data_IF_229011726409
#
_entry.id   IF_229011726409
#
_cell.length_a   1.000
_cell.length_b   1.000
_cell.length_c   1.000
_cell.angle_alpha   90.00
_cell.angle_beta   90.00
_cell.angle_gamma   90.00
#
_symmetry.space_group_name_H-M   'P 1'
#
loop_
_entity.id
_entity.type
_entity.pdbx_description
1 polymer ?
#
# COMPACT_ATOMS: atom_id res chain seq x y z
N UNK A 1 21.52 12.44 -1.78
CA UNK A 1 19.60 12.86 -1.49
C UNK A 1 19.68 12.96 -2.34
N UNK A 2 17.91 12.74 -3.10
CA UNK A 2 17.54 13.62 -4.03
C UNK A 2 17.08 15.28 -3.19
N UNK A 3 17.42 16.20 -4.30
CA UNK A 3 16.98 17.18 -3.58
C UNK A 3 15.64 17.90 -3.18
N UNK A 4 15.90 18.29 -1.80
CA UNK A 4 14.20 18.29 -1.58
C UNK A 4 13.62 17.37 -0.78
N UNK A 5 14.13 15.97 -0.63
CA UNK A 5 13.69 14.56 -0.38
C UNK A 5 13.56 14.46 1.57
N UNK A 6 13.30 15.07 2.09
CA UNK A 6 13.39 14.16 3.32
C UNK A 6 12.46 12.73 4.10
N UNK A 7 11.28 12.56 3.75
CA UNK A 7 10.87 11.67 3.83
C UNK A 7 10.71 10.15 2.30
N UNK A 8 11.06 8.99 2.58
CA UNK A 8 10.80 7.71 1.63
C UNK A 8 9.49 7.28 2.17
N UNK A 9 8.50 7.40 1.25
CA UNK A 9 7.24 6.74 2.04
C UNK A 9 7.01 5.53 1.08
N UNK A 10 6.32 4.02 1.89
CA UNK A 10 6.19 2.99 1.13
C UNK A 10 4.79 2.28 1.14
N UNK A 11 4.32 1.80 -0.06
CA UNK A 11 3.13 1.01 0.01
C UNK A 11 3.72 -0.15 0.32
N UNK A 12 2.43 -1.23 0.40
CA UNK A 12 3.04 -2.32 0.98
C UNK A 12 2.67 -3.80 0.13
N UNK A 13 1.40 -3.57 -0.45
CA UNK A 13 1.05 -4.29 -1.47
C UNK A 13 1.38 -4.51 -2.90
N UNK A 14 2.34 -5.32 -3.30
CA UNK A 14 3.21 -5.41 -4.90
C UNK A 14 4.28 -4.20 -4.62
N UNK A 15 4.65 -3.38 -3.44
CA UNK A 15 5.76 -2.67 -3.75
C UNK A 15 6.73 -3.12 -2.59
N UNK A 16 6.60 -4.11 -1.26
CA UNK A 16 7.81 -4.65 -0.74
C UNK A 16 8.02 -5.82 -1.32
N UNK A 17 6.73 -6.67 -1.77
CA UNK A 17 7.14 -8.00 -2.37
C UNK A 17 6.13 -8.34 -3.64
N UNK A 18 6.29 -9.18 -4.50
CA UNK A 18 5.59 -9.34 -5.77
C UNK A 18 4.13 -10.00 -5.38
N UNK A 19 2.97 -9.08 -5.81
CA UNK A 19 1.79 -9.44 -5.61
C UNK A 19 1.71 -10.57 -5.97
N UNK A 20 2.20 -11.27 -6.97
CA UNK A 20 2.08 -12.77 -7.87
C UNK A 20 2.15 -14.17 -6.51
N UNK A 21 3.03 -13.99 -5.65
CA UNK A 21 3.38 -14.59 -4.40
C UNK A 21 2.09 -14.85 -3.53
N UNK A 22 1.71 -13.74 -3.48
CA UNK A 22 0.39 -13.71 -2.29
C UNK A 22 -0.99 -14.25 -3.22
N UNK A 23 -0.96 -13.83 -4.48
CA UNK A 23 -2.10 -14.54 -5.28
C UNK A 23 -2.30 -15.59 -5.68
N UNK A 24 -0.84 -16.56 -5.94
CA UNK A 24 -0.98 -17.51 -5.90
C UNK A 24 -1.30 -18.80 -4.17
N UNK A 25 -0.72 -18.01 -3.61
CA UNK A 25 -1.04 -18.53 -1.91
C UNK A 25 -2.24 -18.52 -1.80
N UNK A 26 -2.92 -17.50 -1.97
CA UNK A 26 -4.65 -17.69 -2.08
C UNK A 26 -5.68 -17.77 -2.70
N UNK A 27 -5.14 -18.13 -4.00
CA UNK A 27 -5.91 -18.63 -4.99
C UNK A 27 -6.71 -19.69 -4.39
N UNK A 28 -6.71 -20.92 -3.96
CA UNK A 28 -7.70 -21.72 -3.32
C UNK A 28 -8.55 -21.51 -2.41
N UNK A 29 -8.05 -20.18 -1.40
CA UNK A 29 -8.82 -19.80 -0.37
C UNK A 29 -9.82 -18.73 -0.72
N UNK A 30 -9.48 -18.21 -1.90
CA UNK A 30 -10.18 -17.06 -2.48
C UNK A 30 -11.15 -18.02 -3.32
N UNK A 31 -11.07 -18.54 -4.01
CA UNK A 31 -11.96 -19.70 -4.69
C UNK A 31 -13.27 -20.43 -3.73
N UNK A 32 -12.37 -21.02 -2.56
CA UNK A 32 -13.62 -21.17 -1.36
C UNK A 32 -14.19 -20.12 -1.13
N UNK A 33 -14.29 -19.06 -1.24
CA UNK A 33 -14.78 -17.60 -1.03
C UNK A 33 -15.18 -16.39 -2.07
N UNK A 34 -15.63 -17.54 -3.19
CA UNK A 34 -15.33 -16.85 -4.40
C UNK A 34 -16.44 -15.28 -4.57
N UNK A 35 -18.25 -16.30 -3.83
CA UNK A 35 -19.08 -14.86 -3.47
C UNK A 35 -18.70 -14.02 -2.65
N UNK A 36 -18.29 -13.83 -1.57
CA UNK A 36 -17.58 -12.92 -1.08
C UNK A 36 -16.86 -11.95 -1.45
N UNK A 37 -15.29 -12.80 -2.18
CA UNK A 37 -14.64 -11.87 -2.73
C UNK A 37 -14.85 -10.82 -3.53
N UNK A 38 -15.82 -11.78 -4.65
CA UNK A 38 -16.31 -10.90 -5.38
C UNK A 38 -17.39 -9.57 -5.40
N UNK A 39 -18.69 -9.58 -3.95
CA UNK A 39 -18.79 -8.73 -3.49
C UNK A 39 -18.46 -7.83 -2.77
N UNK A 40 -16.76 -8.51 -2.10
CA UNK A 40 -16.33 -7.23 -1.58
C UNK A 40 -15.23 -6.59 -2.31
N UNK A 41 -15.08 -7.15 -2.95
CA UNK A 41 -13.95 -6.23 -4.06
C UNK A 41 -14.93 -5.01 -4.93
N UNK A 42 -16.15 -5.45 -5.14
CA UNK A 42 -17.31 -3.85 -5.55
C UNK A 42 -16.96 -3.31 -4.36
N UNK A 43 -17.52 -3.51 -3.34
CA UNK A 43 -17.30 -2.51 -2.27
C UNK A 43 -15.85 -1.77 -2.22
N UNK A 44 -14.91 -2.28 -2.58
CA UNK A 44 -13.66 -1.68 -2.17
C UNK A 44 -13.44 -0.90 -2.96
N UNK A 45 -13.56 -1.24 -4.31
CA UNK A 45 -13.99 -0.45 -5.39
C UNK A 45 -14.85 0.97 -5.77
N UNK A 46 -15.49 1.05 -4.49
CA UNK A 46 -16.59 2.15 -4.07
C UNK A 46 -16.03 3.23 -3.26
N UNK A 47 -15.11 2.24 -2.36
CA UNK A 47 -15.01 2.86 -1.11
C UNK A 47 -12.70 3.51 -1.42
N UNK A 48 -12.66 3.23 -2.74
CA UNK A 48 -11.93 3.81 -3.74
C UNK A 48 -12.29 5.43 -3.91
N UNK A 49 -13.37 5.60 -4.23
CA UNK A 49 -14.39 6.52 -4.53
C UNK A 49 -14.80 7.36 -3.94
N UNK A 50 -14.82 7.23 -2.38
CA UNK A 50 -15.53 7.56 -1.55
C UNK A 50 -14.48 8.66 -1.14
N UNK A 51 -15.67 9.86 -0.30
CA UNK A 51 -14.50 10.94 0.45
C UNK A 51 -14.30 10.44 1.77
N UNK A 52 -13.91 11.18 2.56
CA UNK A 52 -13.24 10.96 3.64
C UNK A 52 -14.52 10.12 4.55
N UNK A 53 -14.32 9.23 5.44
CA UNK A 53 -15.63 9.32 6.51
C UNK A 53 -15.10 9.09 7.88
N UNK A 54 -15.75 9.52 8.66
CA UNK A 54 -15.27 8.93 10.37
C UNK A 54 -15.27 7.77 10.34
N UNK A 55 -15.72 6.54 9.63
CA UNK A 55 -15.65 5.11 9.99
C UNK A 55 -15.90 4.48 8.74
N UNK A 56 -14.88 3.89 8.30
CA UNK A 56 -14.57 3.72 7.06
C UNK A 56 -14.64 2.13 7.06
N UNK A 57 -14.85 1.46 7.90
CA UNK A 57 -14.73 0.09 8.28
C UNK A 57 -16.29 -0.13 8.77
N UNK A 58 -16.95 0.32 9.37
CA UNK A 58 -18.44 0.85 9.52
C UNK A 58 -19.20 0.56 7.94
N UNK A 59 -18.48 1.78 7.35
CA UNK A 59 -19.46 2.00 6.21
C UNK A 59 -19.14 1.12 5.16
N UNK A 60 -18.06 0.60 5.46
CA UNK A 60 -17.86 -0.79 4.34
C UNK A 60 -18.39 -2.17 4.59
N UNK A 61 -18.31 -2.16 5.97
CA UNK A 61 -19.74 -3.25 6.03
C UNK A 61 -20.80 -3.24 6.03
N UNK A 62 -21.38 -1.95 5.99
CA UNK A 62 -22.83 -1.82 5.88
C UNK A 62 -23.31 -1.33 3.71
N UNK A 63 -22.05 -1.18 3.66
CA UNK A 63 -22.22 -1.90 1.60
C UNK A 63 -22.14 -3.17 1.65
N UNK A 64 -21.45 -3.91 2.21
CA UNK A 64 -20.83 -5.40 2.00
C UNK A 64 -22.35 -5.89 2.76
N UNK A 65 -22.89 -5.48 3.80
CA UNK A 65 -24.30 -6.32 4.41
C UNK A 65 -25.33 -5.84 3.42
N UNK A 66 -25.42 -5.25 2.76
CA UNK A 66 -26.41 -5.06 1.35
C UNK A 66 -26.37 -5.88 -0.08
N UNK A 67 -24.66 -6.29 -0.38
CA UNK A 67 -24.70 -7.01 -1.44
C UNK A 67 -24.71 -8.38 -1.11
N UNK A 68 -24.50 -8.80 0.98
CA UNK A 68 -24.48 -10.53 0.80
C UNK A 68 -25.92 -10.53 1.14
N UNK A 69 -27.47 -9.50 1.36
CA UNK A 69 -28.33 -9.91 1.61
C UNK A 69 -28.21 -9.85 3.63
N UNK A 70 -27.34 -9.29 4.36
CA UNK A 70 -27.38 -9.86 5.35
C UNK A 70 -27.11 -8.88 6.45
N UNK A 71 -27.26 -8.94 7.93
CA UNK A 71 -27.18 -7.87 8.51
C UNK A 71 -25.13 -7.40 8.91
N UNK A 72 -25.48 -5.84 9.21
CA UNK A 72 -24.04 -5.20 9.65
C UNK A 72 -22.60 -6.14 10.66
N UNK A 73 -23.58 -6.68 11.40
CA UNK A 73 -22.59 -7.18 12.29
C UNK A 73 -22.08 -8.92 11.57
N UNK A 74 -23.08 -9.16 11.22
CA UNK A 74 -22.70 -10.55 9.85
C UNK A 74 -21.53 -10.16 9.01
N UNK A 75 -21.71 -9.02 8.60
CA UNK A 75 -20.94 -8.44 7.35
C UNK A 75 -19.57 -8.04 7.93
N UNK A 76 -19.36 -7.47 9.31
CA UNK A 76 -17.95 -7.19 9.78
C UNK A 76 -17.49 -8.35 10.63
N UNK A 77 -18.34 -9.42 10.85
CA UNK A 77 -17.49 -11.01 11.32
C UNK A 77 -16.84 -11.63 10.28
N UNK A 78 -17.29 -11.67 9.04
CA UNK A 78 -16.96 -11.85 7.97
C UNK A 78 -15.90 -11.47 6.79
N UNK A 79 -16.01 -10.38 7.15
CA UNK A 79 -14.65 -9.27 7.02
C UNK A 79 -13.26 -9.79 7.55
N UNK A 80 -13.59 -9.41 8.91
CA UNK A 80 -13.00 -9.97 10.05
C UNK A 80 -11.99 -11.47 9.74
N UNK A 81 -13.11 -12.56 9.58
CA UNK A 81 -12.79 -13.89 9.71
C UNK A 81 -12.08 -14.10 8.37
N UNK A 82 -12.74 -13.54 6.90
CA UNK A 82 -12.28 -13.48 5.68
C UNK A 82 -11.17 -12.88 5.43
N UNK A 83 -11.27 -11.73 5.32
CA UNK A 83 -10.54 -10.93 5.20
C UNK A 83 -8.94 -10.04 5.92
N UNK A 84 -9.38 -10.31 6.92
CA UNK A 84 -8.14 -9.68 8.12
C UNK A 84 -7.36 -10.77 8.60
N UNK A 85 -8.16 -11.85 9.14
CA UNK A 85 -7.53 -13.03 9.93
C UNK A 85 -7.03 -14.64 8.99
N UNK A 86 -8.02 -14.41 7.80
CA UNK A 86 -8.19 -15.59 7.24
C UNK A 86 -6.62 -15.27 5.92
N UNK A 87 -6.42 -14.38 5.56
CA UNK A 87 -5.27 -13.70 4.38
C UNK A 87 -4.19 -13.46 5.38
N UNK A 88 -4.13 -13.43 6.54
CA UNK A 88 -3.07 -13.13 7.76
C UNK A 88 -1.83 -14.14 7.62
N UNK A 89 -1.98 -15.29 7.75
CA UNK A 89 -1.57 -16.57 7.83
C UNK A 89 -0.62 -16.60 6.48
N UNK A 90 -1.50 -16.16 5.65
CA UNK A 90 -0.69 -16.40 4.41
C UNK A 90 0.52 -15.02 3.68
N UNK A 91 0.36 -14.32 4.83
CA UNK A 91 1.43 -13.29 4.20
C UNK A 91 2.97 -14.02 5.18
N UNK A 92 3.08 -14.97 6.33
CA UNK A 92 4.11 -15.72 6.72
C UNK A 92 4.88 -15.75 6.01
N UNK A 93 4.94 -16.28 4.92
CA UNK A 93 6.02 -17.18 4.02
C UNK A 93 5.97 -16.55 3.16
N UNK A 94 5.88 -15.02 2.89
CA UNK A 94 6.04 -14.25 1.35
C UNK A 94 7.34 -13.96 1.94
N UNK A 95 7.83 -14.00 0.41
CA UNK A 95 9.63 -13.54 0.59
C UNK A 95 9.22 -11.98 -0.09
N UNK A 96 9.88 -10.87 0.50
CA UNK A 96 9.90 -9.78 0.04
C UNK A 96 10.90 -9.75 -1.49
N UNK A 97 11.04 -8.61 -1.85
CA UNK A 97 11.62 -8.15 -3.41
C UNK A 97 12.83 -8.74 -2.83
N UNK A 98 14.10 -8.76 -3.75
CA UNK A 98 15.46 -8.94 -3.20
C UNK A 98 15.88 -7.73 -3.11
N UNK A 99 16.58 -7.62 -2.13
CA UNK A 99 17.17 -5.83 -1.74
C UNK A 99 16.41 -4.76 -1.06
N UNK A 100 15.36 -5.59 -0.97
CA UNK A 100 14.46 -4.91 -0.30
C UNK A 100 14.44 -4.21 0.98
N UNK A 101 15.19 -5.00 1.90
CA UNK A 101 15.33 -4.49 3.40
C UNK A 101 16.59 -3.79 3.40
N UNK A 102 17.55 -4.31 2.78
CA UNK A 102 18.88 -3.23 2.45
C UNK A 102 18.67 -2.04 1.67
N UNK A 103 18.10 -2.15 0.97
CA UNK A 103 17.42 -0.37 0.18
C UNK A 103 16.76 0.19 1.42
N UNK A 104 16.07 -0.80 2.20
CA UNK A 104 15.32 0.26 3.28
C UNK A 104 16.02 1.10 4.68
N UNK A 105 17.30 -0.29 4.94
CA UNK A 105 18.22 0.27 5.77
C UNK A 105 18.99 1.23 5.45
N UNK A 106 19.76 1.09 4.14
CA UNK A 106 20.42 2.06 3.86
C UNK A 106 20.19 3.53 3.05
N UNK A 107 18.53 3.72 3.16
CA UNK A 107 17.95 5.27 2.94
C UNK A 107 18.06 5.58 4.41
N UNK A 108 17.71 4.64 5.51
CA UNK A 108 17.50 5.22 6.69
C UNK A 108 19.14 5.75 7.48
N UNK A 109 20.44 5.19 6.23
CA UNK A 109 21.60 5.28 7.23
C UNK A 109 21.87 6.92 6.11
N UNK A 110 21.41 6.69 5.21
CA UNK A 110 21.79 7.92 4.21
C UNK A 110 20.94 9.05 4.63
N UNK A 111 19.91 8.83 6.17
CA UNK A 111 19.56 10.19 6.59
C UNK A 111 18.35 10.63 6.33
N UNK A 112 17.41 9.38 5.67
CA UNK A 112 15.75 10.05 5.33
C UNK A 112 14.73 9.38 6.09
N UNK A 113 13.85 9.62 6.54
CA UNK A 113 12.93 9.41 7.44
C UNK A 113 12.35 8.04 6.58
N UNK A 114 11.67 7.21 7.39
CA UNK A 114 11.50 5.88 6.31
C UNK A 114 9.78 5.83 6.70
N UNK A 115 8.85 5.79 5.94
CA UNK A 115 7.07 5.71 6.27
C UNK A 115 6.57 5.18 5.66
N UNK A 116 5.52 3.92 6.24
CA UNK A 116 4.70 3.10 5.21
C UNK A 116 3.24 3.98 5.29
N UNK A 117 2.64 3.46 4.21
CA UNK A 117 1.04 4.45 3.88
C UNK A 117 0.49 2.98 3.16
N UNK A 118 -0.42 2.02 3.56
CA UNK A 118 -1.04 0.70 3.43
C UNK A 118 -2.33 1.21 3.14
N UNK A 119 -3.31 0.54 1.92
CA UNK A 119 -4.32 0.06 2.33
C UNK A 119 -5.00 -0.69 3.11
N UNK A 120 -4.76 -1.83 3.09
CA UNK A 120 -4.91 -2.84 4.24
C UNK A 120 -3.96 -2.73 5.54
N UNK A 121 -4.74 -2.92 6.90
CA UNK A 121 -4.23 -2.61 7.79
C UNK A 121 -2.22 -3.27 7.92
N UNK A 122 -1.04 -2.56 8.24
CA UNK A 122 0.21 -3.05 8.06
C UNK A 122 0.23 -4.02 9.02
N UNK A 123 -0.44 -4.28 10.15
CA UNK A 123 -0.28 -5.32 11.11
C UNK A 123 -0.62 -6.89 10.51
N UNK A 124 -1.70 -6.47 9.65
CA UNK A 124 -2.08 -8.26 8.74
C UNK A 124 -0.81 -8.73 8.48
N UNK A 125 0.42 -8.14 7.68
CA UNK A 125 1.59 -8.55 7.16
C UNK A 125 2.64 -9.02 8.11
N UNK A 126 2.20 -8.92 10.06
CA UNK A 126 3.52 -9.05 10.82
C UNK A 126 4.78 -8.20 10.44
N UNK A 127 5.61 -8.78 11.18
CA UNK A 127 6.97 -7.66 11.54
C UNK A 127 7.46 -6.74 9.16
N UNK A 128 6.83 -7.17 8.58
CA UNK A 128 6.98 -6.26 7.12
C UNK A 128 8.53 -6.82 7.16
N UNK A 129 9.18 -8.00 7.02
CA UNK A 129 10.40 -8.50 6.63
C UNK A 129 11.37 -7.64 7.29
N UNK A 130 10.93 -7.24 8.55
CA UNK A 130 12.17 -6.38 9.61
C UNK A 130 12.60 -5.41 9.24
N UNK A 131 11.70 -4.35 8.26
CA UNK A 131 11.81 -2.86 8.12
C UNK A 131 11.40 -2.10 9.45
N UNK A 132 10.38 -2.76 10.23
CA UNK A 132 9.66 -2.14 10.79
C UNK A 132 10.71 -1.10 11.98
N UNK A 133 11.90 -1.26 12.00
CA UNK A 133 12.76 -0.81 13.36
C UNK A 133 12.79 0.64 12.64
N UNK A 134 13.02 0.67 11.32
CA UNK A 134 13.41 1.91 9.94
C UNK A 134 12.28 2.85 10.25
N UNK A 135 10.79 2.30 10.56
CA UNK A 135 10.04 2.87 10.62
C UNK A 135 9.78 3.86 11.26
N UNK A 136 9.56 5.42 11.39
CA UNK A 136 9.56 6.21 12.16
C UNK A 136 7.62 6.47 11.88
N UNK A 137 6.68 6.13 10.91
CA UNK A 137 5.88 6.35 11.01
C UNK A 137 5.52 4.75 10.14
N UNK A 138 3.90 4.15 10.64
CA UNK A 138 3.02 3.21 10.04
C UNK A 138 1.68 3.59 10.20
N UNK A 139 0.86 3.44 8.79
CA UNK A 139 -0.36 4.03 8.71
C UNK A 139 -1.20 2.87 7.85
N UNK A 140 -2.26 2.48 8.26
CA UNK A 140 -3.25 1.95 7.25
C UNK A 140 -4.11 3.14 6.99
N UNK A 141 -4.12 3.48 5.47
CA UNK A 141 -5.49 4.30 5.00
C UNK A 141 -6.66 3.37 5.74
N UNK A 142 -7.45 2.71 5.79
CA UNK A 142 -8.97 2.06 6.13
C UNK A 142 -8.71 2.87 7.53
N UNK A 143 -7.74 2.81 8.40
CA UNK A 143 -8.40 3.72 9.41
C UNK A 143 -7.88 5.46 9.75
N UNK A 144 -7.91 5.54 9.04
CA UNK A 144 -7.70 7.17 8.38
C UNK A 144 -9.12 7.44 7.84
N UNK A 145 -10.09 6.49 7.38
CA UNK A 145 -11.14 7.19 6.81
C UNK A 145 -11.01 6.89 5.39
N UNK A 146 -10.02 6.82 4.73
CA UNK A 146 -10.08 7.16 3.52
C UNK A 146 -9.22 6.54 2.55
N UNK A 147 -9.70 5.37 1.37
CA UNK A 147 -7.98 4.55 0.41
C UNK A 147 -8.15 5.52 -0.24
N UNK A 148 -6.57 5.11 -0.66
CA UNK A 148 -5.76 5.38 -2.01
C UNK A 148 -6.75 5.50 -3.07
N UNK A 149 -7.16 6.07 -4.04
CA UNK A 149 -5.71 7.78 -4.11
C UNK A 149 -6.43 9.09 -4.20
N UNK A 150 -7.20 8.92 -2.40
CA UNK A 150 -7.03 9.93 -2.31
C UNK A 150 -6.49 11.03 -1.56
N UNK A 151 -6.40 12.61 -1.55
CA UNK A 151 -5.44 12.86 -1.10
C UNK A 151 -4.71 12.98 0.71
N UNK A 152 -5.94 12.60 0.95
CA UNK A 152 -6.77 12.93 2.43
C UNK A 152 -5.38 11.88 3.39
N UNK A 153 -5.31 10.44 2.98
CA UNK A 153 -4.49 9.59 3.74
C UNK A 153 -2.91 9.96 3.69
N UNK A 154 -2.28 10.47 2.67
CA UNK A 154 -1.16 11.28 2.22
C UNK A 154 -0.76 12.58 3.29
N UNK A 155 -1.80 13.43 2.74
CA UNK A 155 -1.99 14.48 4.07
C UNK A 155 -2.30 14.28 5.13
N UNK A 156 -2.71 13.04 5.58
CA UNK A 156 -2.57 12.81 7.19
C UNK A 156 -1.21 12.39 7.56
N UNK A 157 -0.58 11.57 7.03
CA UNK A 157 0.84 11.40 6.75
C UNK A 157 1.62 12.49 6.93
N UNK A 158 1.72 13.12 6.06
CA UNK A 158 3.10 14.69 6.30
C UNK A 158 2.54 15.54 6.80
N UNK A 159 1.68 15.30 7.85
CA UNK A 159 0.90 16.33 9.39
C UNK A 159 1.43 15.51 10.05
N UNK A 160 1.44 13.84 10.13
CA UNK A 160 2.00 12.99 11.59
C UNK A 160 3.40 13.11 11.17
N UNK A 161 4.12 13.22 10.24
CA UNK A 161 5.65 13.62 10.15
C UNK A 161 5.60 15.02 10.55
N UNK A 162 5.36 15.77 10.07
CA UNK A 162 5.45 17.08 10.52
C UNK A 162 6.34 17.50 9.75
N UNK A 163 5.90 17.58 8.07
CA UNK A 163 6.85 17.64 6.68
C UNK A 163 6.30 18.18 5.41
N UNK A 164 6.26 19.01 4.77
CA UNK A 164 5.72 19.45 3.60
C UNK A 164 5.07 18.17 2.95
N UNK A 165 4.03 18.01 1.88
CA UNK A 165 4.14 17.19 0.93
C UNK A 165 5.20 17.00 0.02
N UNK A 166 5.54 17.86 -0.70
CA UNK A 166 6.53 17.89 -1.51
C UNK A 166 7.84 17.29 -1.19
N UNK A 167 8.38 17.40 0.40
CA UNK A 167 9.58 16.63 0.73
C UNK A 167 9.41 15.10 0.97
N UNK A 168 8.25 14.55 0.17
CA UNK A 168 7.79 13.31 0.57
C UNK A 168 7.97 12.81 -0.54
N UNK A 169 8.83 11.60 -1.40
CA UNK A 169 8.86 10.44 -1.97
C UNK A 169 8.25 9.19 -1.77
N UNK A 170 6.85 8.86 -2.27
CA UNK A 170 6.09 7.90 -2.28
C UNK A 170 6.68 7.15 -3.09
N UNK A 171 6.51 5.66 -2.89
CA UNK A 171 7.00 4.42 -3.33
C UNK A 171 5.78 3.54 -3.65
N UNK A 172 5.38 3.34 -4.77
CA UNK A 172 4.63 2.28 -4.92
C UNK A 172 4.53 1.91 -6.16
N UNK A 173 3.72 0.82 -6.54
CA UNK A 173 3.70 0.12 -7.65
C UNK A 173 2.15 0.10 -8.59
N UNK A 174 1.09 1.02 -7.83
CA UNK A 174 -0.46 1.01 -8.43
C UNK A 174 0.05 2.28 -9.45
N UNK A 175 -0.04 2.77 -10.57
CA UNK A 175 -0.62 3.95 -11.52
C UNK A 175 -1.75 4.45 -10.99
N UNK A 176 -2.48 3.93 -10.23
CA UNK A 176 -4.01 4.39 -10.05
C UNK A 176 -4.34 4.67 -8.70
N UNK A 177 -3.28 3.89 -7.98
CA UNK A 177 -3.69 4.15 -6.29
C UNK A 177 -2.64 5.13 -5.92
N UNK A 178 -1.70 4.68 -6.13
CA UNK A 178 -0.12 5.02 -5.51
C UNK A 178 0.65 6.29 -6.54
N UNK A 179 0.55 6.18 -7.83
CA UNK A 179 1.19 7.57 -8.53
C UNK A 179 -0.28 8.43 -8.38
N UNK A 180 -1.39 8.21 -8.76
CA UNK A 180 -2.22 9.60 -8.62
C UNK A 180 -2.44 9.74 -7.50
N UNK A 181 -2.44 9.48 -6.22
CA UNK A 181 -2.70 9.62 -4.72
C UNK A 181 -1.55 10.53 -4.28
N UNK A 182 -0.23 9.70 -4.48
CA UNK A 182 1.04 10.86 -4.43
C UNK A 182 0.84 12.54 -5.07
N UNK A 183 0.54 12.19 -6.59
CA UNK A 183 0.54 13.45 -7.18
C UNK A 183 -0.81 14.27 -6.97
N UNK A 184 -1.83 13.86 -6.49
CA UNK A 184 -2.84 14.51 -6.57
C UNK A 184 -2.48 15.17 -4.59
N UNK A 185 -1.55 14.75 -4.25
CA UNK A 185 -1.47 14.91 -2.63
C UNK A 185 0.21 16.28 -2.97
N UNK A 186 0.28 16.19 -4.33
CA UNK A 186 1.30 16.80 -4.11
C UNK A 186 2.69 16.65 -3.77
N UNK A 187 2.84 15.30 -3.57
CA UNK A 187 4.45 14.48 -3.51
C UNK A 187 4.65 14.25 -4.63
N UNK A 188 6.12 13.97 -4.65
CA UNK A 188 6.85 13.14 -5.75
C UNK A 188 6.98 11.65 -5.45
N UNK A 189 6.67 10.45 -6.75
CA UNK A 189 6.44 9.68 -6.28
C UNK A 189 7.27 8.92 -7.37
N UNK A 190 7.53 7.71 -6.72
CA UNK A 190 9.02 6.61 -6.97
C UNK A 190 7.99 5.15 -7.91
N UNK A 191 7.75 4.80 -8.97
CA UNK A 191 6.96 3.72 -9.32
C UNK A 191 7.74 2.87 -9.84
N UNK A 192 7.51 1.80 -8.93
CA UNK A 192 7.93 -0.11 -9.41
C UNK A 192 7.05 -0.75 -10.64
N UNK A 193 8.15 -0.69 -11.94
CA UNK A 193 7.66 -1.08 -13.39
C UNK A 193 7.20 -2.70 -13.07
N UNK A 194 5.99 -2.66 -13.31
CA UNK A 194 5.79 -3.97 -13.91
C UNK A 194 6.33 -4.59 -14.94
N UNK A 195 6.66 -6.03 -14.98
CA UNK A 195 7.54 -6.82 -16.03
C UNK A 195 7.34 -6.45 -17.33
N UNK A 196 5.94 -6.09 -17.50
CA UNK A 196 5.73 -5.98 -19.06
C UNK A 196 6.26 -4.55 -19.23
N UNK A 197 5.89 -3.53 -18.69
CA UNK A 197 6.56 -2.02 -19.09
C UNK A 197 8.32 -2.06 -18.71
N UNK A 198 8.72 -3.16 -18.00
CA UNK A 198 9.74 -3.17 -17.77
C UNK A 198 11.15 -3.85 -19.34
N UNK A 199 10.08 -4.94 -19.95
CA UNK A 199 10.65 -5.49 -21.15
C UNK A 199 10.57 -4.80 -22.41
N UNK A 200 9.41 -3.69 -22.45
CA UNK A 200 9.07 -3.13 -23.28
C UNK A 200 9.85 -1.20 -23.32
N UNK A 201 10.69 -1.24 -22.32
CA UNK A 201 11.37 0.14 -22.24
C UNK A 201 10.28 1.43 -21.79
N UNK A 202 8.79 1.02 -21.33
CA UNK A 202 7.82 2.09 -20.86
C UNK A 202 8.51 2.53 -20.35
N UNK A 203 8.57 3.35 -19.67
CA UNK A 203 8.96 4.33 -18.21
C UNK A 203 7.30 4.99 -18.18
N UNK A 204 6.81 5.43 -17.12
CA UNK A 204 5.77 6.52 -16.64
C UNK A 204 5.55 7.40 -16.40
N UNK A 205 5.24 8.49 -17.34
CA UNK A 205 5.56 9.94 -17.85
C UNK A 205 4.90 10.47 -16.33
N UNK A 206 3.59 9.83 -15.69
CA UNK A 206 3.35 10.48 -14.46
C UNK A 206 4.14 10.20 -13.17
N UNK A 207 5.39 9.55 -13.27
CA UNK A 207 6.24 9.44 -12.22
C UNK A 207 7.74 10.01 -12.59
N UNK A 208 7.69 10.51 -10.86
CA UNK A 208 8.87 11.15 -10.99
C UNK A 208 10.10 10.16 -10.83
N UNK A 209 10.73 9.28 -10.87
CA UNK A 209 11.35 7.84 -10.75
C UNK A 209 10.43 6.82 -11.42
N UNK A 210 11.38 6.32 -12.53
CA UNK A 210 10.86 5.13 -12.28
C UNK A 210 11.90 3.72 -12.33
N UNK A 211 11.84 2.70 -11.35
CA UNK A 211 12.49 1.85 -10.89
C UNK A 211 12.08 0.57 -11.54
N UNK A 212 13.22 -0.75 -11.58
CA UNK A 212 12.59 -1.85 -11.81
C UNK A 212 13.18 -2.96 -10.72
N UNK A 213 13.99 -2.44 -9.85
CA UNK A 213 14.15 -3.45 -8.52
C UNK A 213 14.77 -2.34 -7.72
N UNK A 214 14.68 -3.17 -6.33
CA UNK A 214 15.38 -2.20 -5.01
C UNK A 214 16.44 -1.72 -5.19
N UNK A 215 17.80 -2.91 -5.83
CA UNK A 215 18.78 -1.95 -6.10
C UNK A 215 19.20 -0.76 -7.10
N UNK A 216 18.10 -0.61 -8.65
CA UNK A 216 18.41 0.55 -8.93
C UNK A 216 17.57 1.55 -8.08
N UNK A 217 16.41 1.32 -6.97
CA UNK A 217 15.93 2.55 -6.29
C UNK A 217 17.33 2.78 -5.40
N UNK A 218 17.66 1.70 -5.01
CA UNK A 218 18.96 2.17 -4.37
C UNK A 218 20.24 3.32 -4.31
N UNK A 219 20.60 2.43 -6.17
CA UNK A 219 21.78 3.31 -6.62
C UNK A 219 21.14 4.94 -6.94
N UNK A 220 19.86 5.25 -7.40
CA UNK A 220 19.47 6.53 -7.70
C UNK A 220 18.96 7.34 -6.65
N UNK A 221 18.72 6.57 -4.85
CA UNK A 221 18.70 7.42 -3.93
C UNK A 221 19.87 7.69 -3.03
N UNK A 222 20.58 6.96 -2.88
CA UNK A 222 21.71 6.65 -1.75
C UNK A 222 23.28 6.96 -2.60
N UNK A 223 23.23 7.74 -3.92
CA UNK A 223 24.50 8.56 -4.06
C UNK A 223 25.11 9.36 -3.38
#
# INVERSE_FOLDING_TARGET
MLAGISVIAFDIDGTLYPSYRLNIRVALYCLRHIGFFLRYNKVRKQLHRTAPLPDLYEYQARLLAMELGCTVEAAKADIQRIVYDGLKRHFEHIKPFRGMRETVAALKAAGYRIAILSDFPPEQKGELWGIIPYCELILGTENLGALKPSKYPFGIMAQALNVPLESILYVGNSVRYDVKGANNAGMKCAYLLPLWRRLLRRPLASADICFSNYRQLHDMLVK
#
